data_IF_886578707975
#
_entry.id   IF_886578707975
#
_cell.length_a   1.000
_cell.length_b   1.000
_cell.length_c   1.000
_cell.angle_alpha   90.00
_cell.angle_beta   90.00
_cell.angle_gamma   90.00
#
_symmetry.space_group_name_H-M   'P 1'
#
loop_
_entity.id
_entity.type
_entity.pdbx_description
1 polymer ?
#
# COMPACT_ATOMS: atom_id res chain seq x y z
N UNK A 1 -54.17 -55.56 -12.19
CA UNK A 1 -52.57 -54.67 -12.61
C UNK A 1 -52.87 -53.39 -13.09
N UNK A 2 -53.69 -53.20 -11.70
CA UNK A 2 -53.61 -51.51 -11.48
C UNK A 2 -52.04 -51.41 -10.49
N UNK A 3 -51.93 -50.21 -10.16
CA UNK A 3 -50.89 -49.62 -9.52
C UNK A 3 -49.20 -49.32 -9.43
N UNK A 4 -49.15 -49.27 -11.19
CA UNK A 4 -47.40 -48.61 -11.44
C UNK A 4 -47.26 -47.33 -12.49
N UNK A 5 -48.91 -46.93 -12.94
CA UNK A 5 -48.67 -45.65 -13.62
C UNK A 5 -49.03 -44.46 -11.91
N UNK A 6 -49.71 -44.89 -11.13
CA UNK A 6 -49.91 -43.19 -10.32
C UNK A 6 -49.30 -43.45 -9.24
N UNK A 7 -48.04 -44.12 -8.91
CA UNK A 7 -47.70 -44.00 -7.77
C UNK A 7 -46.23 -42.63 -8.40
N UNK A 8 -45.52 -42.83 -9.87
CA UNK A 8 -44.25 -41.47 -10.14
C UNK A 8 -44.98 -40.45 -9.59
N UNK A 9 -46.20 -40.37 -10.14
CA UNK A 9 -47.01 -38.63 -9.54
C UNK A 9 -46.87 -38.53 -7.88
N UNK A 10 -46.17 -39.37 -7.31
CA UNK A 10 -45.99 -39.11 -5.77
C UNK A 10 -44.34 -38.75 -5.36
N UNK A 11 -44.04 -38.90 -6.90
CA UNK A 11 -41.94 -37.97 -7.43
C UNK A 11 -42.74 -36.83 -7.75
N UNK A 12 -43.73 -36.30 -7.18
CA UNK A 12 -43.93 -34.89 -7.13
C UNK A 12 -42.86 -33.97 -6.01
N UNK A 13 -41.69 -34.44 -6.28
CA UNK A 13 -41.29 -33.18 -5.68
C UNK A 13 -41.18 -32.19 -6.66
N UNK A 14 -41.95 -31.25 -5.40
CA UNK A 14 -42.42 -29.66 -6.69
C UNK A 14 -41.89 -29.65 -7.58
N UNK A 15 -42.16 -29.70 -8.66
CA UNK A 15 -41.16 -29.03 -10.04
C UNK A 15 -41.63 -27.37 -9.46
N UNK A 16 -41.28 -26.46 -8.64
CA UNK A 16 -41.10 -25.50 -8.51
C UNK A 16 -39.57 -24.77 -9.04
N UNK A 17 -39.48 -24.35 -10.18
CA UNK A 17 -38.50 -23.16 -10.68
C UNK A 17 -38.86 -21.99 -10.23
N UNK A 18 -38.18 -21.37 -8.52
CA UNK A 18 -38.03 -20.30 -8.19
C UNK A 18 -37.28 -19.32 -8.87
N UNK A 19 -37.89 -18.16 -9.92
CA UNK A 19 -37.45 -17.25 -10.38
C UNK A 19 -37.32 -16.02 -9.49
N UNK A 20 -35.69 -15.64 -9.34
CA UNK A 20 -35.84 -14.58 -8.45
C UNK A 20 -35.65 -13.39 -9.69
N UNK A 21 -36.77 -12.52 -9.71
CA UNK A 21 -36.63 -11.35 -11.16
C UNK A 21 -36.04 -10.16 -9.91
N UNK A 22 -34.50 -9.69 -10.77
CA UNK A 22 -33.83 -8.31 -10.03
C UNK A 22 -33.84 -7.44 -11.12
N UNK A 23 -34.28 -6.49 -10.64
CA UNK A 23 -34.35 -5.14 -11.20
C UNK A 23 -32.96 -5.24 -11.40
N UNK A 24 -32.35 -4.90 -12.54
CA UNK A 24 -30.46 -4.59 -12.66
C UNK A 24 -30.36 -3.21 -12.82
N UNK A 25 -31.10 -2.17 -12.78
CA UNK A 25 -31.18 -0.98 -13.12
C UNK A 25 -30.60 -0.13 -11.35
N UNK A 26 -31.15 -0.80 -10.14
CA UNK A 26 -30.87 -0.77 -8.94
C UNK A 26 -29.91 -1.33 -7.98
N UNK A 27 -29.36 -2.32 -8.65
CA UNK A 27 -28.11 -3.30 -8.07
C UNK A 27 -26.69 -3.12 -9.00
N UNK A 28 -25.60 -2.57 -7.86
CA UNK A 28 -24.30 -2.63 -7.80
C UNK A 28 -23.90 -4.13 -8.43
N UNK A 29 -22.62 -4.09 -9.06
CA UNK A 29 -21.68 -5.09 -8.50
C UNK A 29 -20.72 -5.00 -8.12
N UNK A 30 -20.49 -5.89 -6.89
CA UNK A 30 -19.05 -5.62 -6.35
C UNK A 30 -18.40 -6.71 -6.45
N UNK A 31 -17.11 -6.29 -7.09
CA UNK A 31 -16.32 -7.76 -7.68
C UNK A 31 -14.86 -7.89 -6.45
N UNK A 32 -15.05 -6.47 -5.49
CA UNK A 32 -13.95 -6.63 -4.34
C UNK A 32 -13.96 -7.88 -3.67
N UNK A 33 -12.58 -8.73 -3.34
CA UNK A 33 -12.68 -9.19 -2.33
C UNK A 33 -13.03 -8.76 -0.67
N UNK A 34 -14.03 -9.69 -0.40
CA UNK A 34 -14.41 -9.36 1.10
C UNK A 34 -13.65 -9.53 1.88
N UNK A 35 -13.67 -8.18 3.04
CA UNK A 35 -13.15 -8.57 4.35
C UNK A 35 -13.01 -9.64 5.46
N UNK A 36 -11.62 -10.17 5.76
CA UNK A 36 -11.40 -11.22 6.53
C UNK A 36 -12.79 -11.12 7.53
N UNK A 37 -13.61 -12.43 7.53
CA UNK A 37 -14.63 -12.36 9.04
C UNK A 37 -15.85 -11.85 8.43
N UNK A 38 -16.19 -11.13 7.57
CA UNK A 38 -17.56 -10.48 7.08
C UNK A 38 -18.66 -11.49 6.74
N UNK A 39 -19.63 -11.63 7.96
CA UNK A 39 -20.77 -12.42 7.65
C UNK A 39 -21.94 -12.26 5.84
N UNK A 40 -21.31 -10.85 5.36
CA UNK A 40 -22.45 -10.65 4.20
C UNK A 40 -21.58 -11.95 2.97
N UNK A 41 -22.77 -11.66 2.26
CA UNK A 41 -22.94 -12.84 1.34
C UNK A 41 -22.54 -12.00 0.07
N UNK A 42 -21.85 -11.64 -0.73
CA UNK A 42 -21.41 -11.14 -1.91
C UNK A 42 -21.13 -12.29 -3.06
N UNK A 43 -21.93 -12.43 -3.95
CA UNK A 43 -21.75 -13.54 -4.64
C UNK A 43 -20.40 -13.51 -6.25
N UNK A 44 -20.76 -11.85 -6.37
CA UNK A 44 -19.73 -11.41 -7.07
C UNK A 44 -18.57 -10.93 -6.33
N UNK A 45 -17.85 -11.28 -5.06
CA UNK A 45 -16.49 -11.06 -4.79
C UNK A 45 -15.42 -11.32 -5.07
N UNK A 46 -14.69 -11.24 -5.01
CA UNK A 46 -13.12 -11.58 -5.55
C UNK A 46 -12.83 -11.85 -6.79
N UNK A 47 -13.88 -11.40 -8.08
CA UNK A 47 -14.07 -11.58 -9.34
C UNK A 47 -13.17 -10.32 -10.16
N UNK A 48 -12.49 -9.28 -9.75
CA UNK A 48 -12.21 -8.34 -9.88
C UNK A 48 -10.50 -8.61 -10.77
N UNK A 49 -10.31 -8.21 -11.87
CA UNK A 49 -9.00 -8.59 -12.19
C UNK A 49 -7.64 -7.87 -12.08
N UNK A 50 -7.86 -7.07 -10.59
CA UNK A 50 -6.63 -6.23 -10.19
C UNK A 50 -5.26 -7.31 -9.39
N UNK A 51 -4.23 -6.98 -10.54
CA UNK A 51 -2.90 -7.65 -10.40
C UNK A 51 -2.66 -7.73 -8.45
N UNK A 52 -2.96 -8.85 -7.96
CA UNK A 52 -2.91 -9.24 -6.56
C UNK A 52 -1.87 -8.92 -5.60
N UNK A 53 -0.17 -8.77 -6.70
CA UNK A 53 0.76 -8.93 -5.91
C UNK A 53 0.98 -7.58 -5.41
N UNK A 54 0.40 -6.78 -6.50
CA UNK A 54 0.81 -5.28 -5.76
C UNK A 54 -0.11 -3.48 -6.02
N UNK A 55 -1.55 -4.39 -5.89
CA UNK A 55 -2.83 -3.48 -6.24
C UNK A 55 -3.95 -4.56 -5.47
N UNK A 56 -4.56 -3.60 -4.88
CA UNK A 56 -5.49 -3.90 -3.76
C UNK A 56 -7.50 -3.33 -4.61
N UNK A 57 -8.44 -4.11 -4.37
CA UNK A 57 -9.38 -3.72 -5.27
C UNK A 57 -10.52 -3.03 -4.31
N UNK A 58 -10.91 -1.41 -4.78
CA UNK A 58 -12.38 -0.82 -4.37
C UNK A 58 -12.66 -0.71 -5.18
N UNK A 59 -14.39 -1.45 -4.62
CA UNK A 59 -15.66 -1.27 -5.47
C UNK A 59 -16.29 0.13 -5.66
N UNK A 60 -16.82 0.85 -6.50
CA UNK A 60 -17.16 2.12 -6.88
C UNK A 60 -19.36 2.05 -6.73
N UNK A 61 -19.49 2.16 -5.91
CA UNK A 61 -21.00 1.90 -6.33
C UNK A 61 -22.00 3.04 -7.33
N UNK A 62 -23.14 2.71 -7.49
CA UNK A 62 -23.67 3.88 -8.25
C UNK A 62 -23.55 4.11 -9.78
N UNK A 63 -23.00 3.00 -10.28
CA UNK A 63 -22.66 2.58 -11.52
C UNK A 63 -23.46 1.16 -12.06
N UNK A 64 -24.49 1.14 -11.48
CA UNK A 64 -25.53 -0.13 -12.10
C UNK A 64 -24.74 -1.42 -12.33
N UNK A 65 -25.68 -2.35 -12.90
CA UNK A 65 -25.26 -3.37 -13.05
C UNK A 65 -24.18 -3.55 -14.23
N UNK A 66 -23.15 -3.10 -14.06
CA UNK A 66 -21.70 -3.56 -15.10
C UNK A 66 -20.94 -3.91 -14.66
N UNK A 67 -20.18 -4.83 -15.15
CA UNK A 67 -18.63 -5.29 -14.72
C UNK A 67 -17.36 -3.86 -14.51
N UNK A 68 -16.07 -4.44 -14.10
CA UNK A 68 -15.66 -3.28 -14.27
C UNK A 68 -15.83 -2.20 -13.40
N UNK A 69 -16.76 -1.88 -12.26
CA UNK A 69 -17.50 -0.91 -11.52
C UNK A 69 -16.32 -0.81 -10.17
N UNK A 70 -15.12 -0.79 -10.16
CA UNK A 70 -14.35 -0.80 -9.20
C UNK A 70 -12.92 -0.20 -9.62
N UNK A 71 -11.83 -0.19 -9.07
CA UNK A 71 -10.50 0.79 -9.15
C UNK A 71 -9.25 -0.08 -8.57
N UNK A 72 -7.97 -0.22 -9.16
CA UNK A 72 -7.05 -0.66 -8.50
C UNK A 72 -6.24 -0.29 -8.04
N UNK A 73 -6.49 0.31 -6.69
CA UNK A 73 -5.20 0.94 -6.21
C UNK A 73 -3.89 0.51 -5.51
N UNK A 74 -2.86 0.80 -5.59
CA UNK A 74 -1.65 0.46 -4.89
C UNK A 74 -1.79 -0.05 -3.24
N UNK A 75 -1.25 -1.56 -3.06
CA UNK A 75 -1.31 -1.98 -1.67
C UNK A 75 -0.40 -1.30 -1.13
N UNK A 76 -0.20 -0.94 0.27
CA UNK A 76 1.01 -0.63 1.22
C UNK A 76 2.02 -0.96 0.79
N UNK A 77 2.76 0.06 0.97
CA UNK A 77 4.61 -0.65 0.38
C UNK A 77 4.25 -0.52 -0.85
N UNK A 78 3.77 -0.06 -1.57
CA UNK A 78 3.36 0.53 -3.24
C UNK A 78 3.21 2.07 -3.71
N UNK A 79 3.32 2.35 -4.55
CA UNK A 79 2.74 3.40 -5.28
C UNK A 79 2.62 3.54 -6.76
N UNK A 80 1.74 4.36 -7.32
CA UNK A 80 1.53 4.39 -8.78
C UNK A 80 2.60 4.97 -9.46
N UNK A 81 2.98 4.44 -10.62
CA UNK A 81 4.28 4.72 -10.98
C UNK A 81 4.34 6.19 -12.24
N UNK A 82 3.15 6.72 -12.23
CA UNK A 82 3.12 8.01 -12.93
C UNK A 82 2.32 8.94 -12.21
N UNK A 83 3.36 9.42 -11.15
CA UNK A 83 3.49 10.30 -10.07
C UNK A 83 2.71 12.00 -9.96
N UNK A 84 2.71 12.23 -11.63
CA UNK A 84 2.45 13.67 -11.89
C UNK A 84 0.46 13.31 -12.59
N UNK A 85 0.23 12.12 -12.68
CA UNK A 85 -1.40 11.46 -12.83
C UNK A 85 -2.38 12.50 -11.39
N UNK A 86 -3.24 13.03 -11.68
CA UNK A 86 -4.45 13.40 -10.87
C UNK A 86 -4.78 11.67 -10.44
N UNK A 87 -4.95 10.85 -10.90
CA UNK A 87 -5.74 9.61 -10.72
C UNK A 87 -4.54 8.18 -10.67
N UNK A 88 -4.32 8.26 -9.37
CA UNK A 88 -3.28 7.69 -9.01
C UNK A 88 -3.75 6.08 -8.33
N UNK A 89 -4.61 5.58 -9.74
CA UNK A 89 -5.31 4.30 -9.62
C UNK A 89 -5.60 3.64 -10.89
N UNK A 90 -5.91 2.25 -11.48
CA UNK A 90 -6.35 1.35 -12.43
C UNK A 90 -7.55 1.44 -12.77
N UNK A 91 -8.03 1.95 -13.26
CA UNK A 91 -9.92 1.68 -13.79
C UNK A 91 -10.31 0.72 -14.09
N UNK A 92 -10.87 -0.37 -13.40
CA UNK A 92 -11.71 -1.62 -13.40
C UNK A 92 -12.36 -1.51 -14.88
N UNK A 93 -12.70 -0.52 -15.34
CA UNK A 93 -13.46 -1.35 -16.82
C UNK A 93 -12.06 -1.50 -17.76
N UNK A 94 -10.96 -0.37 -17.55
CA UNK A 94 -9.64 -1.03 -18.90
C UNK A 94 -8.88 -2.20 -18.47
N UNK A 95 -8.76 -2.72 -16.99
CA UNK A 95 -8.35 -3.79 -16.68
C UNK A 95 -9.02 -4.98 -17.14
N UNK A 96 -10.63 -5.02 -17.08
CA UNK A 96 -11.56 -5.40 -17.23
C UNK A 96 -11.62 -6.34 -19.27
N UNK A 97 -11.42 -5.03 -19.78
CA UNK A 97 -11.24 -4.93 -21.46
C UNK A 97 -9.73 -5.92 -21.65
N UNK A 98 -8.37 -5.41 -20.89
CA UNK A 98 -7.61 -5.83 -21.50
C UNK A 98 -7.52 -7.25 -20.88
N UNK A 99 -8.13 -7.64 -19.98
CA UNK A 99 -8.09 -9.30 -19.41
C UNK A 99 -8.77 -9.96 -20.91
N UNK A 100 -10.18 -9.19 -20.88
CA UNK A 100 -10.88 -9.73 -22.33
C UNK A 100 -10.00 -10.93 -23.34
N UNK A 101 -9.21 -9.12 -24.06
CA UNK A 101 -8.15 -9.28 -25.11
C UNK A 101 -7.61 -10.38 -24.56
N UNK A 102 -7.01 -10.81 -23.93
CA UNK A 102 -6.25 -11.95 -23.30
C UNK A 102 -6.64 -13.09 -23.30
N UNK A 103 -7.96 -13.16 -22.81
CA UNK A 103 -8.88 -14.46 -22.80
C UNK A 103 -8.99 -14.43 -24.32
N UNK A 104 -8.98 -13.54 -25.15
CA UNK A 104 -9.64 -13.84 -26.21
C UNK A 104 -8.70 -14.35 -27.43
N UNK A 105 -7.23 -14.19 -26.93
CA UNK A 105 -6.09 -14.47 -27.49
C UNK A 105 -5.56 -13.48 -28.58
N UNK A 106 -6.27 -12.23 -28.25
CA UNK A 106 -5.69 -10.93 -29.11
C UNK A 106 -4.76 -10.51 -28.10
N UNK A 107 -4.01 -9.43 -29.38
CA UNK A 107 -2.74 -9.19 -28.63
C UNK A 107 -3.54 -7.49 -27.11
N UNK A 108 -2.97 -8.24 -25.55
CA UNK A 108 -3.28 -7.47 -24.81
C UNK A 108 -1.93 -7.23 -23.99
N UNK A 109 -2.39 -5.90 -23.05
CA UNK A 109 -1.26 -5.50 -22.33
C UNK A 109 -1.31 -5.97 -20.99
N UNK A 110 -2.26 -6.76 -20.94
CA UNK A 110 -2.33 -7.41 -19.65
C UNK A 110 -1.65 -8.21 -18.87
N UNK A 111 -1.08 -9.38 -19.95
CA UNK A 111 -0.03 -9.96 -19.62
C UNK A 111 1.13 -9.75 -19.46
N UNK A 112 1.70 -8.52 -19.95
CA UNK A 112 2.89 -7.58 -20.12
C UNK A 112 3.40 -7.34 -18.61
N UNK A 113 4.61 -7.41 -17.75
CA UNK A 113 5.34 -7.18 -16.76
C UNK A 113 5.11 -5.64 -16.21
N UNK A 114 4.32 -5.49 -15.77
CA UNK A 114 4.55 -3.85 -15.21
C UNK A 114 3.66 -3.01 -15.25
N UNK A 115 3.05 -3.56 -16.09
CA UNK A 115 1.39 -3.14 -17.13
C UNK A 115 0.57 -3.64 -15.51
N UNK A 116 -0.94 -2.25 -15.28
CA UNK A 116 -1.32 -2.48 -14.33
C UNK A 116 -0.59 -3.05 -12.90
N UNK A 117 0.65 -2.55 -12.48
CA UNK A 117 1.00 -3.32 -11.72
C UNK A 117 1.55 -2.18 -11.02
N UNK A 118 1.79 -1.86 -9.62
CA UNK A 118 2.92 -0.79 -8.77
C UNK A 118 4.01 -1.00 -8.33
N UNK A 119 5.24 0.11 -8.66
CA UNK A 119 6.20 -0.05 -7.79
C UNK A 119 6.48 0.12 -6.04
N UNK A 120 7.11 -1.02 -5.78
CA UNK A 120 7.60 -1.31 -4.72
C UNK A 120 8.03 0.28 -3.96
N UNK A 121 7.98 1.06 -2.74
CA UNK A 121 8.47 1.79 -1.83
C UNK A 121 9.72 1.52 -1.56
N UNK A 122 10.46 2.92 -0.95
CA UNK A 122 11.79 2.21 -0.92
C UNK A 122 11.73 1.32 0.43
N UNK A 123 13.00 1.02 1.32
CA UNK A 123 13.13 -0.05 2.35
C UNK A 123 12.36 0.91 3.43
N UNK A 124 12.06 0.31 3.98
CA UNK A 124 11.11 0.50 5.33
C UNK A 124 10.45 1.83 5.26
N UNK A 125 9.93 1.91 4.39
CA UNK A 125 8.91 2.57 3.91
C UNK A 125 7.13 2.10 3.92
N UNK A 126 6.34 2.42 4.39
CA UNK A 126 5.02 1.69 5.04
C UNK A 126 4.29 2.23 3.35
N UNK A 127 4.06 3.56 3.28
CA UNK A 127 3.60 4.69 2.48
C UNK A 127 4.63 5.42 2.00
N UNK A 128 4.66 5.46 0.32
CA UNK A 128 4.99 6.57 -0.61
C UNK A 128 4.00 7.25 -1.79
N UNK A 129 4.58 8.46 -1.79
CA UNK A 129 3.97 8.76 -3.21
C UNK A 129 4.94 8.32 -4.39
N UNK A 130 6.22 8.56 -4.22
CA UNK A 130 7.10 7.84 -5.28
C UNK A 130 8.54 6.99 -4.18
N UNK A 131 9.21 6.70 -5.15
CA UNK A 131 10.57 5.95 -5.11
C UNK A 131 11.26 6.41 -3.84
N UNK A 132 11.30 8.20 -3.45
CA UNK A 132 12.28 8.80 -2.67
C UNK A 132 12.11 7.88 -1.56
N UNK A 133 13.67 7.87 -0.93
CA UNK A 133 13.46 7.18 0.56
C UNK A 133 13.26 7.64 1.76
N UNK A 134 11.42 7.25 2.39
CA UNK A 134 10.88 8.29 3.30
C UNK A 134 12.05 8.24 5.28
N UNK A 135 12.97 7.07 5.17
CA UNK A 135 13.59 7.35 6.35
C UNK A 135 15.06 7.43 5.30
N UNK A 136 16.05 8.28 6.51
CA UNK A 136 17.34 8.46 6.11
C UNK A 136 17.59 7.51 5.79
N UNK A 137 18.43 6.88 4.32
CA UNK A 137 18.92 6.08 3.86
C UNK A 137 20.20 5.39 4.95
N UNK A 138 19.94 4.00 5.63
CA UNK A 138 21.14 3.76 6.64
C UNK A 138 22.11 3.41 5.92
N UNK A 139 22.85 4.58 5.30
CA UNK A 139 24.41 4.40 4.74
C UNK A 139 25.37 4.42 5.85
N UNK A 140 25.80 3.30 5.84
CA UNK A 140 27.06 3.08 6.77
C UNK A 140 28.04 4.06 6.63
N UNK A 141 28.43 5.10 5.22
CA UNK A 141 29.45 5.87 5.11
C UNK A 141 28.36 7.25 6.05
N UNK A 142 27.45 7.99 6.24
CA UNK A 142 26.65 8.80 7.18
C UNK A 142 27.16 8.38 8.70
N UNK A 143 26.46 7.22 8.87
CA UNK A 143 26.77 6.81 10.11
C UNK A 143 28.17 6.97 10.93
N UNK A 144 29.21 6.13 9.88
CA UNK A 144 30.56 6.30 10.63
C UNK A 144 31.23 7.25 10.55
N UNK A 145 30.76 8.48 9.11
CA UNK A 145 30.98 9.84 9.54
C UNK A 145 30.77 10.64 11.22
N UNK A 146 29.32 10.02 11.06
CA UNK A 146 29.07 11.09 12.22
C UNK A 146 29.78 10.27 13.07
N UNK A 147 29.70 8.83 13.68
CA UNK A 147 30.68 8.55 14.58
C UNK A 147 31.88 8.92 14.97
N UNK A 148 32.56 8.93 14.10
CA UNK A 148 34.00 9.59 13.60
C UNK A 148 33.59 10.84 14.01
N UNK A 149 33.04 11.99 13.50
CA UNK A 149 33.49 13.31 14.70
C UNK A 149 32.81 13.20 15.70
N UNK A 150 31.76 12.36 16.51
CA UNK A 150 31.72 12.37 17.74
C UNK A 150 32.62 11.91 18.70
N UNK A 151 33.41 10.88 18.24
CA UNK A 151 34.67 10.34 18.55
C UNK A 151 35.76 11.25 18.68
N UNK A 152 36.22 12.49 17.47
CA UNK A 152 36.73 13.30 17.63
C UNK A 152 36.40 14.58 18.58
N UNK A 153 35.58 14.63 18.63
CA UNK A 153 35.02 15.88 19.98
C UNK A 153 35.20 15.40 20.99
N UNK A 154 34.86 13.75 21.64
CA UNK A 154 35.31 13.17 22.56
C UNK A 154 36.70 13.17 22.73
N UNK A 155 37.55 12.72 21.85
CA UNK A 155 39.22 12.80 22.41
C UNK A 155 39.60 14.49 22.72
N UNK A 156 38.96 15.27 21.80
CA UNK A 156 39.58 16.84 21.85
C UNK A 156 39.09 17.11 23.27
N UNK A 157 37.87 17.07 24.08
CA UNK A 157 37.25 17.78 25.32
C UNK A 157 38.30 17.36 26.33
N UNK A 158 39.02 16.85 26.79
CA UNK A 158 39.87 16.40 27.90
C UNK A 158 41.15 16.96 27.94
N UNK A 159 41.61 17.09 26.58
CA UNK A 159 42.79 17.75 26.04
C UNK A 159 42.93 18.60 26.37
N UNK A 160 41.41 19.76 26.39
CA UNK A 160 40.87 21.19 26.50
C UNK A 160 40.97 21.16 27.75
N UNK A 161 40.38 20.45 28.73
CA UNK A 161 40.05 20.26 29.65
C UNK A 161 41.22 20.49 31.07
N UNK A 162 42.72 19.42 30.40
CA UNK A 162 43.92 19.39 31.16
C UNK A 162 44.92 20.65 30.85
N UNK A 163 44.28 21.30 29.38
CA UNK A 163 44.90 22.51 29.02
C UNK A 163 44.49 23.57 30.21
N UNK A 164 43.14 23.70 29.77
CA UNK A 164 42.50 24.48 30.95
C UNK A 164 43.04 24.88 32.19
N UNK A 165 42.61 23.51 32.87
CA UNK A 165 43.26 23.25 34.55
C UNK A 165 44.80 23.57 34.41
N UNK A 166 45.83 23.37 33.80
CA UNK A 166 47.27 23.57 33.95
C UNK A 166 47.65 25.28 33.44
N UNK A 167 46.80 26.07 32.77
CA UNK A 167 46.86 27.54 32.87
C UNK A 167 45.85 28.23 33.06
N UNK A 168 45.05 27.68 34.13
CA UNK A 168 43.87 28.69 34.57
C UNK A 168 44.31 29.52 35.93
N UNK A 169 45.84 29.80 36.45
CA UNK A 169 46.68 30.50 37.17
C UNK A 169 47.28 31.83 35.84
N UNK A 170 47.33 31.59 35.03
CA UNK A 170 47.38 33.32 34.21
C UNK A 170 46.26 33.84 34.14
N UNK A 171 46.40 35.51 34.30
CA UNK A 171 45.17 36.19 34.65
C UNK A 171 44.41 36.80 33.03
N UNK A 172 44.94 36.29 32.24
CA UNK A 172 44.26 36.36 30.51
C UNK A 172 43.56 35.47 30.77
N UNK A 173 43.12 33.83 30.99
CA UNK A 173 42.15 32.91 30.97
C UNK A 173 41.43 33.31 32.45
N UNK A 174 41.69 34.27 33.33
CA UNK A 174 40.39 34.58 34.37
C UNK A 174 39.40 35.13 33.91
N UNK A 175 39.38 36.23 32.78
CA UNK A 175 38.04 36.92 32.43
C UNK A 175 37.54 35.57 31.77
N UNK A 176 37.51 34.63 30.76
CA UNK A 176 37.16 33.66 29.77
C UNK A 176 36.80 32.78 31.07
N UNK A 177 37.26 31.61 31.53
CA UNK A 177 36.13 31.11 32.83
C UNK A 177 35.16 31.92 33.02
N UNK A 178 35.46 33.04 33.81
CA UNK A 178 34.40 33.75 34.44
C UNK A 178 33.39 33.94 33.29
N UNK A 179 33.27 33.98 31.80
CA UNK A 179 32.27 34.06 31.06
C UNK A 179 32.07 32.98 30.49
N UNK A 180 32.47 31.73 30.88
CA UNK A 180 31.92 30.78 30.07
C UNK A 180 30.84 29.74 31.49
N UNK A 181 31.62 30.02 32.51
CA UNK A 181 30.55 29.44 33.32
C UNK A 181 29.37 30.50 33.61
N UNK A 182 29.41 31.92 32.93
CA UNK A 182 28.04 32.96 33.31
C UNK A 182 27.25 32.54 31.49
N UNK A 183 27.82 31.59 30.68
CA UNK A 183 27.25 30.93 29.88
C UNK A 183 26.41 30.09 29.66
N UNK A 184 27.43 28.91 30.62
CA UNK A 184 26.31 27.71 30.86
C UNK A 184 25.39 27.50 31.98
N UNK A 185 24.90 28.84 32.50
CA UNK A 185 24.02 28.52 33.34
C UNK A 185 22.74 29.68 33.02
N UNK A 186 22.87 29.60 31.67
CA UNK A 186 21.74 30.50 31.19
C UNK A 186 21.06 29.85 29.79
#
# INVERSE_FOLDING_TARGET
MEIRLFTIMIVVIALGTSGIDIDLRRVDIDQCPLPPGSLQLNIFAASDKCKKRTTECIAIPGLGFRRGSYRCICKRGFYYPDIKSTERYYNGTVVEEEFEKLMLGEHSQYSMDGVFECLPCAEGCEYCENGSPCVVSLNWLMRTALLILECCVIACLPVVILFTWKYGNVKTFKHSYTLAYAYAYF
#
